data_IF_162290353911
#
_entry.id   IF_162290353911
#
_cell.length_a   1.000
_cell.length_b   1.000
_cell.length_c   1.000
_cell.angle_alpha   90.00
_cell.angle_beta   90.00
_cell.angle_gamma   90.00
#
_symmetry.space_group_name_H-M   'P 1'
#
loop_
_entity.id
_entity.type
_entity.pdbx_description
1 polymer ?
#
# COMPACT_ATOMS: atom_id res chain seq x y z
N UNK A 1 -71.81 -11.36 -8.89
CA UNK A 1 -70.25 -11.20 -9.01
C UNK A 1 -69.44 -10.76 -8.32
N UNK A 2 -68.54 -11.53 -9.06
CA UNK A 2 -66.75 -11.42 -7.90
C UNK A 2 -65.55 -11.19 -8.78
N UNK A 3 -65.07 -10.28 -8.09
CA UNK A 3 -63.72 -9.63 -8.57
C UNK A 3 -62.95 -10.25 -8.39
N UNK A 4 -61.98 -10.55 -8.77
CA UNK A 4 -60.57 -11.40 -8.84
C UNK A 4 -59.78 -10.20 -9.11
N UNK A 5 -59.30 -9.89 -7.92
CA UNK A 5 -58.03 -8.74 -7.64
C UNK A 5 -56.74 -9.66 -7.93
N UNK A 6 -56.09 -8.86 -8.85
CA UNK A 6 -54.75 -9.36 -9.43
C UNK A 6 -53.97 -8.81 -8.64
N UNK A 7 -52.69 -8.93 -7.97
CA UNK A 7 -51.99 -8.82 -6.95
C UNK A 7 -50.62 -8.88 -7.53
N UNK A 8 -50.09 -7.83 -8.38
CA UNK A 8 -48.47 -7.82 -9.20
C UNK A 8 -47.46 -7.89 -8.28
N UNK A 9 -46.92 -9.08 -8.15
CA UNK A 9 -45.71 -8.94 -7.32
C UNK A 9 -44.50 -8.40 -8.00
N UNK A 10 -43.81 -7.23 -7.18
CA UNK A 10 -42.71 -6.79 -7.85
C UNK A 10 -41.59 -7.65 -7.24
N UNK A 11 -41.01 -7.96 -8.08
CA UNK A 11 -39.25 -8.69 -7.78
C UNK A 11 -38.51 -7.36 -7.73
N UNK A 12 -37.78 -6.98 -6.40
CA UNK A 12 -37.18 -6.26 -5.90
C UNK A 12 -36.02 -7.40 -6.24
N UNK A 13 -35.06 -6.69 -7.34
CA UNK A 13 -33.55 -7.58 -7.70
C UNK A 13 -32.86 -6.68 -6.62
N UNK A 14 -32.39 -7.66 -5.71
CA UNK A 14 -31.47 -7.36 -4.73
C UNK A 14 -29.98 -7.62 -5.55
N UNK A 15 -29.36 -6.21 -6.03
CA UNK A 15 -28.11 -6.13 -6.48
C UNK A 15 -27.15 -6.37 -5.63
N UNK A 16 -26.26 -7.68 -5.84
CA UNK A 16 -24.78 -7.76 -4.83
C UNK A 16 -24.49 -7.05 -5.45
N UNK A 17 -24.27 -6.33 -4.11
CA UNK A 17 -22.53 -5.17 -3.85
C UNK A 17 -22.45 -5.94 -3.63
N UNK A 18 -21.13 -6.31 -4.72
CA UNK A 18 -19.59 -6.53 -4.60
C UNK A 18 -19.15 -5.46 -3.79
N UNK A 19 -18.81 -5.68 -2.34
CA UNK A 19 -17.99 -5.05 -1.77
C UNK A 19 -16.73 -5.44 -2.20
N UNK A 20 -16.07 -3.78 -3.11
CA UNK A 20 -15.12 -3.58 -3.66
C UNK A 20 -13.88 -3.53 -2.67
N UNK A 21 -13.24 -4.78 -2.55
CA UNK A 21 -11.94 -4.89 -1.36
C UNK A 21 -11.42 -3.40 -1.47
N UNK A 22 -10.94 -2.55 -0.07
CA UNK A 22 -10.64 -1.32 0.00
C UNK A 22 -9.53 -1.12 -1.15
N UNK A 23 -9.34 -0.33 -2.10
CA UNK A 23 -8.24 -0.78 -2.72
C UNK A 23 -6.73 -0.28 -2.17
N UNK A 24 -5.77 -0.70 -2.53
CA UNK A 24 -4.30 -0.54 -2.22
C UNK A 24 -3.70 0.30 -3.20
N UNK A 25 -3.27 1.49 -3.32
CA UNK A 25 -2.79 1.91 -4.34
C UNK A 25 -1.53 3.02 -3.90
N UNK A 26 -0.50 2.63 -3.52
CA UNK A 26 1.07 3.29 -3.40
C UNK A 26 2.19 4.16 -4.18
N UNK A 27 2.61 4.89 -4.16
CA UNK A 27 3.69 5.32 -4.57
C UNK A 27 4.91 5.21 -3.86
N UNK A 28 5.93 4.45 -4.22
CA UNK A 28 6.90 4.25 -3.29
C UNK A 28 8.15 5.04 -3.74
N UNK A 29 8.72 5.91 -2.56
CA UNK A 29 9.89 6.40 -3.04
C UNK A 29 11.18 6.75 -2.69
N UNK A 30 12.35 6.54 -2.74
CA UNK A 30 13.83 6.28 -2.39
C UNK A 30 14.66 7.48 -3.15
N UNK A 31 15.14 7.98 -2.40
CA UNK A 31 16.12 9.46 -2.50
C UNK A 31 17.55 9.17 -2.07
N UNK A 32 18.38 9.08 -2.35
CA UNK A 32 19.34 8.96 -2.33
C UNK A 32 20.64 10.24 -2.17
N UNK A 33 21.36 10.73 -1.55
CA UNK A 33 22.11 12.15 -2.21
C UNK A 33 22.49 12.07 -3.02
N UNK A 34 23.46 11.15 -3.73
CA UNK A 34 24.10 10.89 -5.05
C UNK A 34 23.53 9.83 -6.04
N UNK A 35 22.45 9.58 -6.28
CA UNK A 35 21.98 8.81 -7.36
C UNK A 35 20.41 9.37 -7.32
N UNK A 36 20.17 9.37 -8.43
CA UNK A 36 18.51 9.78 -9.41
C UNK A 36 17.41 9.10 -8.15
N UNK A 37 16.72 9.76 -7.87
CA UNK A 37 14.95 9.06 -7.11
C UNK A 37 14.53 8.23 -8.00
N UNK A 38 14.49 6.94 -7.32
CA UNK A 38 13.50 5.73 -7.60
C UNK A 38 12.33 5.70 -6.86
N UNK A 39 11.31 5.60 -7.65
CA UNK A 39 9.94 5.43 -7.75
C UNK A 39 9.23 4.32 -7.96
N UNK A 40 8.77 3.79 -7.75
CA UNK A 40 7.53 2.50 -7.85
C UNK A 40 6.17 2.21 -7.56
N UNK A 41 5.23 2.08 -7.89
CA UNK A 41 3.83 2.28 -8.32
C UNK A 41 3.50 0.54 -7.81
N UNK A 42 2.76 0.56 -6.77
CA UNK A 42 2.20 -0.76 -6.27
C UNK A 42 0.48 -0.57 -6.43
N UNK A 43 -0.42 -1.31 -6.41
CA UNK A 43 -1.19 -2.01 -6.53
C UNK A 43 -1.81 -3.41 -6.38
N UNK A 44 -2.62 -3.06 -4.94
CA UNK A 44 -3.15 -5.03 -4.89
C UNK A 44 -4.00 -5.81 -5.37
N UNK A 45 -4.98 -4.74 -5.96
CA UNK A 45 -6.24 -5.40 -6.27
C UNK A 45 -6.50 -5.21 -7.84
N UNK A 46 -6.54 -5.14 -9.09
CA UNK A 46 -5.39 -6.49 -9.07
C UNK A 46 -4.27 -6.29 -9.05
N UNK A 47 -2.87 -7.53 -8.12
CA UNK A 47 -1.48 -6.92 -8.42
C UNK A 47 -0.98 -6.45 -9.23
N UNK A 48 -0.20 -5.37 -8.98
CA UNK A 48 0.30 -4.72 -10.07
C UNK A 48 1.40 -3.04 -10.46
N UNK A 49 1.35 -2.60 -11.03
CA UNK A 49 2.46 -0.74 -10.88
C UNK A 49 4.12 -1.82 -11.35
N UNK A 50 4.56 -0.69 -11.11
CA UNK A 50 6.35 -0.86 -11.40
C UNK A 50 6.59 -1.19 -10.21
N UNK A 51 6.34 -1.77 -9.57
CA UNK A 51 7.12 -2.46 -8.62
C UNK A 51 7.81 -3.94 -8.82
N UNK A 52 9.04 -4.05 -8.93
CA UNK A 52 9.13 -5.58 -9.26
C UNK A 52 9.01 -6.68 -9.08
N UNK A 53 8.36 -6.44 -7.26
CA UNK A 53 8.16 -7.55 -6.39
C UNK A 53 6.86 -7.61 -6.18
N UNK A 54 5.72 -7.03 -7.14
CA UNK A 54 4.51 -6.43 -7.12
C UNK A 54 3.59 -7.25 -5.65
N UNK A 55 3.82 -9.14 -6.13
CA UNK A 55 2.90 -10.01 -5.28
C UNK A 55 3.91 -10.04 -3.80
N UNK A 56 4.89 -10.08 -3.94
CA UNK A 56 5.53 -10.10 -2.36
C UNK A 56 5.68 -8.75 -1.35
N UNK A 57 5.33 -7.66 -2.08
CA UNK A 57 4.72 -6.31 -1.57
C UNK A 57 3.65 -6.64 -1.06
N UNK A 58 2.73 -6.61 -2.00
CA UNK A 58 1.19 -6.89 -1.54
C UNK A 58 0.86 -8.00 0.08
N UNK A 59 1.68 -9.11 -0.34
CA UNK A 59 2.00 -9.94 0.48
C UNK A 59 1.98 -9.90 1.64
N UNK A 60 3.11 -8.67 2.06
CA UNK A 60 3.42 -7.83 3.10
C UNK A 60 2.64 -7.23 3.52
N UNK A 61 1.92 -6.20 2.75
CA UNK A 61 0.98 -5.39 3.08
C UNK A 61 -0.23 -6.05 3.68
N UNK A 62 -0.80 -7.45 2.92
CA UNK A 62 -1.88 -7.59 3.58
C UNK A 62 -2.42 -8.21 5.19
N UNK A 63 -1.83 -8.29 5.79
CA UNK A 63 -1.82 -8.66 7.49
C UNK A 63 -1.65 -7.33 8.07
N UNK A 64 -1.34 -6.39 7.76
CA UNK A 64 -0.40 -5.12 8.24
C UNK A 64 -2.24 -4.18 8.67
N UNK A 65 -1.62 -3.67 10.09
CA UNK A 65 -3.27 -2.42 10.70
C UNK A 65 -2.22 -1.39 9.85
N UNK A 66 -1.32 -0.92 9.88
CA UNK A 66 -0.37 0.10 9.48
C UNK A 66 0.97 -0.18 8.70
N UNK A 67 1.28 1.01 7.67
CA UNK A 67 2.79 1.01 7.43
C UNK A 67 3.44 1.73 8.29
N UNK A 68 4.59 1.00 8.70
CA UNK A 68 5.99 1.77 9.56
C UNK A 68 7.01 1.21 9.17
N UNK A 69 8.00 2.42 9.23
CA UNK A 69 9.64 2.14 8.47
C UNK A 69 9.86 1.67 10.17
N UNK A 70 11.31 0.75 9.95
CA UNK A 70 11.51 0.20 11.36
C UNK A 70 12.54 1.39 11.75
N UNK A 71 13.21 1.90 13.03
CA UNK A 71 13.88 2.33 13.33
C UNK A 71 15.54 2.34 12.79
N UNK A 72 16.14 3.22 12.79
CA UNK A 72 17.72 3.00 12.53
C UNK A 72 18.16 2.72 14.39
N UNK A 73 19.45 1.39 14.33
CA UNK A 73 20.24 1.13 14.48
C UNK A 73 20.73 1.97 16.06
N UNK A 74 20.26 2.82 17.05
CA UNK A 74 21.10 3.73 17.85
C UNK A 74 22.57 3.68 18.03
N UNK A 75 22.84 2.05 18.41
CA UNK A 75 24.46 1.87 18.85
C UNK A 75 24.96 1.53 17.82
N UNK A 76 24.62 1.49 16.45
CA UNK A 76 25.89 1.63 15.29
C UNK A 76 26.53 3.22 15.48
N UNK A 77 27.55 2.75 15.42
CA UNK A 77 28.35 3.77 15.25
C UNK A 77 28.77 4.42 13.67
N UNK A 78 28.33 5.50 13.67
CA UNK A 78 28.26 6.20 12.10
C UNK A 78 29.37 6.50 11.93
N UNK A 79 29.84 6.20 10.76
CA UNK A 79 31.69 6.40 10.00
C UNK A 79 31.60 7.93 8.75
N UNK A 80 30.15 7.42 8.55
CA UNK A 80 29.88 8.48 7.19
C UNK A 80 28.50 8.72 7.28
N UNK A 81 27.74 9.90 7.98
CA UNK A 81 26.51 10.16 6.97
C UNK A 81 26.04 10.48 5.73
N UNK A 82 25.61 9.15 5.19
CA UNK A 82 24.89 9.41 3.55
C UNK A 82 23.41 9.56 3.48
N UNK A 83 22.33 10.48 3.70
CA UNK A 83 21.01 10.05 4.47
C UNK A 83 20.37 9.20 2.75
N UNK A 84 19.55 8.74 3.29
CA UNK A 84 18.86 8.03 2.10
C UNK A 84 17.25 7.81 2.56
N UNK A 85 16.41 8.57 1.99
CA UNK A 85 14.45 8.98 2.26
C UNK A 85 14.14 7.80 1.67
N UNK A 86 13.67 7.31 2.48
CA UNK A 86 12.06 6.43 1.96
C UNK A 86 10.87 7.76 2.28
N UNK A 87 9.88 6.76 1.30
CA UNK A 87 8.68 7.34 1.19
C UNK A 87 7.90 6.81 0.67
N UNK A 88 6.40 6.23 1.26
CA UNK A 88 5.24 5.78 0.95
C UNK A 88 3.97 6.61 0.85
N UNK A 89 3.50 7.16 0.00
CA UNK A 89 1.90 7.82 -0.28
C UNK A 89 1.22 6.98 -1.14
N UNK A 90 -0.37 7.61 -0.81
CA UNK A 90 -1.43 6.82 -1.42
C UNK A 90 -2.46 6.39 -0.23
N UNK A 91 -3.08 5.37 -0.80
CA UNK A 91 -4.14 4.69 0.02
C UNK A 91 -3.72 3.61 0.15
N UNK A 92 -3.86 2.91 1.60
CA UNK A 92 -3.45 1.21 1.93
C UNK A 92 -5.32 1.31 2.11
N UNK A 93 -5.59 0.42 2.06
CA UNK A 93 -7.00 -0.69 2.30
C UNK A 93 -8.04 0.77 2.83
N UNK A 94 -8.26 1.74 1.50
CA UNK A 94 -8.96 3.00 1.76
C UNK A 94 -8.69 3.70 2.26
N UNK A 95 -7.45 3.74 3.15
CA UNK A 95 -7.21 4.69 4.12
C UNK A 95 -5.96 5.28 3.60
N UNK A 96 -5.83 6.87 3.76
CA UNK A 96 -4.80 7.33 2.83
C UNK A 96 -3.54 7.04 4.01
N UNK A 97 -2.62 7.30 3.56
CA UNK A 97 -1.54 6.99 4.54
C UNK A 97 -0.12 8.09 3.99
N UNK A 98 0.95 8.85 4.40
CA UNK A 98 1.81 9.84 4.16
C UNK A 98 3.01 8.79 4.91
N UNK A 99 3.76 7.69 4.42
CA UNK A 99 4.76 7.66 5.35
C UNK A 99 6.25 8.35 4.93
N UNK A 100 7.36 8.90 6.20
CA UNK A 100 8.76 8.85 5.23
C UNK A 100 9.88 8.55 6.60
N UNK A 101 10.87 7.92 6.22
CA UNK A 101 12.02 8.11 6.98
C UNK A 101 13.13 8.43 6.36
N UNK A 102 14.21 8.93 7.04
CA UNK A 102 15.30 9.30 6.89
C UNK A 102 16.37 8.41 7.68
N UNK A 103 17.44 7.74 6.77
CA UNK A 103 18.21 6.51 7.47
C UNK A 103 19.53 7.44 7.25
N UNK A 104 20.35 7.38 8.14
CA UNK A 104 21.48 8.31 7.85
C UNK A 104 22.77 7.40 7.96
N UNK A 105 22.88 6.70 8.50
CA UNK A 105 24.36 5.73 8.93
C UNK A 105 24.27 4.89 8.67
N UNK A 106 22.99 3.90 8.89
CA UNK A 106 22.58 2.68 8.36
C UNK A 106 21.40 2.50 7.94
N UNK A 107 20.45 1.98 7.20
CA UNK A 107 19.62 1.02 7.07
C UNK A 107 19.21 -0.18 6.81
N UNK A 108 18.56 -0.39 7.58
CA UNK A 108 17.87 -1.42 8.35
C UNK A 108 17.41 -2.94 7.01
N UNK A 109 17.47 -3.53 7.25
CA UNK A 109 16.66 -4.74 6.56
C UNK A 109 15.00 -4.46 6.13
N UNK A 110 15.21 -4.10 5.49
CA UNK A 110 14.14 -3.47 4.94
C UNK A 110 13.22 -4.87 4.22
N UNK A 111 11.34 -4.83 4.42
CA UNK A 111 10.85 -5.74 4.00
C UNK A 111 10.81 -5.80 2.56
N UNK A 112 9.83 -6.86 1.70
CA UNK A 112 9.71 -6.64 0.21
C UNK A 112 9.17 -5.27 -0.35
N UNK A 113 8.39 -4.54 0.40
CA UNK A 113 7.83 -3.54 0.24
C UNK A 113 8.38 -2.11 -0.65
N UNK A 114 10.15 -2.35 -0.07
CA UNK A 114 11.19 -1.42 -0.33
C UNK A 114 12.09 -1.62 -0.92
N UNK A 115 12.34 -3.02 -1.94
CA UNK A 115 12.61 -3.15 -2.89
C UNK A 115 12.22 -3.49 -4.22
N UNK A 116 12.97 -1.69 -4.45
CA UNK A 116 13.03 -1.43 -5.82
C UNK A 116 14.00 -0.20 -6.20
#
# INVERSE_FOLDING_TARGET
MVGIVAAVAVLLAAGSAVAEEPATRLVLTREDSDQPTRTATLTCDPVGGSHPAAVAACGFLAPLGELTLPEEDPSVRCFRYHPVVYRAEGILRGTPISVVRTYGCLIPELPALWAF
#
